data_IF_368384734881
#
_entry.id   IF_368384734881
#
_cell.length_a   1.000
_cell.length_b   1.000
_cell.length_c   1.000
_cell.angle_alpha   90.00
_cell.angle_beta   90.00
_cell.angle_gamma   90.00
#
_symmetry.space_group_name_H-M   'P 1'
#
loop_
_entity.id
_entity.type
_entity.pdbx_description
1 polymer ?
#
# COMPACT_ATOMS: atom_id res chain seq x y z
N UNK A 1 0.80 11.85 -20.29
CA UNK A 1 1.66 11.93 -19.34
C UNK A 1 1.21 11.80 -17.74
N UNK A 2 1.64 11.32 -16.69
CA UNK A 2 1.15 10.86 -15.64
C UNK A 2 1.66 12.05 -14.57
N UNK A 3 0.78 12.66 -14.43
CA UNK A 3 0.87 13.74 -13.37
C UNK A 3 1.04 13.30 -11.70
N UNK A 4 1.76 13.10 -11.39
CA UNK A 4 2.24 13.30 -9.79
C UNK A 4 2.07 14.37 -8.92
N UNK A 5 1.20 14.57 -7.76
CA UNK A 5 1.03 15.13 -6.96
C UNK A 5 2.35 15.89 -6.16
N UNK A 6 2.44 16.97 -6.06
CA UNK A 6 3.68 17.09 -4.63
C UNK A 6 3.03 17.74 -3.61
N UNK A 7 3.33 16.84 -2.17
CA UNK A 7 2.03 16.98 -1.00
C UNK A 7 3.35 17.47 -0.03
N UNK A 8 3.02 18.06 0.76
CA UNK A 8 3.54 18.62 2.09
C UNK A 8 2.97 17.37 2.79
N UNK A 9 4.75 17.21 3.72
CA UNK A 9 4.08 16.18 4.86
C UNK A 9 4.75 16.65 5.91
N UNK A 10 3.61 16.53 7.34
CA UNK A 10 4.55 17.05 8.36
C UNK A 10 5.32 15.62 8.74
N UNK A 11 6.42 16.14 9.82
CA UNK A 11 6.93 15.11 10.75
C UNK A 11 8.37 14.79 9.24
N UNK A 12 8.67 14.73 8.49
CA UNK A 12 9.37 14.48 7.09
C UNK A 12 10.35 15.48 7.31
N UNK A 13 11.75 14.71 7.28
CA UNK A 13 13.18 15.68 6.89
C UNK A 13 12.95 16.45 5.92
N UNK A 14 11.93 15.81 5.08
CA UNK A 14 11.71 17.26 3.65
C UNK A 14 10.43 16.95 3.68
N UNK A 15 10.14 18.23 3.53
CA UNK A 15 8.70 18.72 3.74
C UNK A 15 7.22 18.79 2.52
N UNK A 16 8.30 18.94 1.44
CA UNK A 16 7.76 18.98 -0.26
C UNK A 16 8.53 17.88 -0.79
N UNK A 17 7.61 17.17 -1.66
CA UNK A 17 7.83 15.90 -2.79
C UNK A 17 6.94 15.27 -3.31
N UNK A 18 7.40 14.35 -4.10
CA UNK A 18 6.60 13.08 -4.49
C UNK A 18 6.27 11.87 -3.49
N UNK A 19 5.26 11.48 -3.38
CA UNK A 19 5.25 10.21 -2.66
C UNK A 19 4.90 8.87 -3.78
N UNK A 20 5.66 7.74 -3.38
CA UNK A 20 4.89 6.51 -4.08
C UNK A 20 4.71 5.44 -2.93
N UNK A 21 3.50 4.49 -2.96
CA UNK A 21 3.65 3.18 -2.39
C UNK A 21 4.44 2.41 -2.88
N UNK A 22 5.23 1.69 -2.04
CA UNK A 22 6.31 0.78 -2.18
C UNK A 22 5.91 -0.93 -1.83
N UNK A 23 5.96 -1.77 -2.72
CA UNK A 23 6.43 -3.18 -2.19
C UNK A 23 8.05 -3.17 -2.06
N UNK A 24 8.02 -3.94 -0.94
CA UNK A 24 9.50 -4.34 -0.68
C UNK A 24 9.76 -5.33 -0.07
N UNK A 25 10.98 -6.01 -0.17
CA UNK A 25 11.36 -7.22 0.53
C UNK A 25 12.18 -6.58 2.12
N UNK A 26 12.02 -7.16 3.06
CA UNK A 26 12.63 -7.21 4.17
C UNK A 26 14.23 -6.43 3.88
N UNK A 27 14.88 -6.87 2.92
CA UNK A 27 16.18 -6.24 2.69
C UNK A 27 15.98 -5.12 1.77
N UNK A 28 15.01 -4.32 2.12
CA UNK A 28 15.09 -3.50 0.90
C UNK A 28 14.78 -3.42 -0.89
N UNK A 29 14.68 -4.80 -0.90
CA UNK A 29 14.48 -4.76 -2.59
C UNK A 29 13.24 -4.30 -2.94
N UNK A 30 12.95 -3.46 -4.01
CA UNK A 30 11.72 -2.95 -4.49
C UNK A 30 11.45 -3.93 -5.46
N UNK A 31 10.10 -4.80 -5.45
CA UNK A 31 9.55 -5.79 -5.62
C UNK A 31 8.52 -4.92 -7.19
N UNK A 32 7.78 -3.56 -6.33
CA UNK A 32 6.37 -2.97 -7.05
C UNK A 32 6.70 -1.52 -6.16
N UNK A 33 6.14 -0.64 -6.85
CA UNK A 33 6.41 0.95 -6.97
C UNK A 33 5.19 1.44 -7.52
N UNK A 34 4.27 2.26 -6.87
CA UNK A 34 2.93 3.10 -7.49
C UNK A 34 3.00 4.68 -7.24
N UNK A 35 3.39 5.65 -8.35
CA UNK A 35 2.79 6.99 -7.74
C UNK A 35 1.95 7.53 -7.11
N UNK A 36 1.77 8.08 -5.89
CA UNK A 36 0.93 8.62 -5.30
C UNK A 36 0.41 9.91 -6.20
N UNK A 37 -0.55 10.03 -6.50
CA UNK A 37 -1.15 10.99 -7.18
C UNK A 37 -2.29 11.93 -6.69
N UNK A 38 -2.70 12.11 -5.46
CA UNK A 38 -2.90 13.00 -4.95
C UNK A 38 -4.83 12.13 -4.73
N UNK A 39 -5.20 13.37 -4.94
CA UNK A 39 -7.10 13.31 -5.29
C UNK A 39 -7.34 12.42 -6.55
N UNK A 40 -6.30 12.30 -7.40
CA UNK A 40 -6.88 11.85 -8.56
C UNK A 40 -5.91 10.61 -8.53
N UNK A 41 -5.46 9.98 -7.24
CA UNK A 41 -5.04 8.22 -7.76
C UNK A 41 -6.04 7.31 -7.49
N UNK A 42 -6.55 6.80 -8.18
CA UNK A 42 -7.46 5.89 -9.10
C UNK A 42 -7.67 4.54 -7.99
N UNK A 43 -8.21 4.12 -7.55
CA UNK A 43 -8.73 3.14 -6.64
C UNK A 43 -9.40 2.01 -7.85
N UNK A 44 -8.79 0.41 -7.51
CA UNK A 44 -9.22 -0.23 -8.27
C UNK A 44 -10.77 0.00 -7.81
N UNK A 45 -11.70 -0.45 -8.97
CA UNK A 45 -12.81 -0.34 -9.24
C UNK A 45 -13.30 -1.85 -8.00
N UNK A 46 -12.73 -2.89 -8.16
CA UNK A 46 -13.13 -4.05 -7.56
C UNK A 46 -13.22 -3.85 -5.85
N UNK A 47 -11.78 -2.84 -5.51
CA UNK A 47 -11.76 -3.02 -4.42
C UNK A 47 -12.02 -1.10 -3.41
N UNK A 48 -13.20 -0.68 -4.43
CA UNK A 48 -13.34 0.76 -4.27
C UNK A 48 -14.24 0.82 -3.08
N UNK A 49 -15.15 -0.17 -2.59
CA UNK A 49 -15.63 -0.09 -0.92
C UNK A 49 -14.31 -0.75 0.11
N UNK A 50 -13.53 -1.02 0.20
CA UNK A 50 -12.32 -1.00 0.60
C UNK A 50 -11.25 0.21 1.45
N UNK A 51 -11.88 1.16 0.19
CA UNK A 51 -10.99 2.24 -0.02
C UNK A 51 -9.17 2.11 -0.30
N UNK A 52 -8.91 3.26 -0.95
CA UNK A 52 -7.54 3.54 -1.69
C UNK A 52 -6.42 2.39 -0.89
N UNK A 53 -5.92 2.84 0.56
CA UNK A 53 -5.22 1.85 0.53
C UNK A 53 -5.12 0.44 0.62
N UNK A 54 -6.63 -0.21 1.01
CA UNK A 54 -6.75 -1.64 0.80
C UNK A 54 -6.61 -2.06 -0.95
N UNK A 55 -7.06 -1.01 -1.51
CA UNK A 55 -7.09 -0.99 -3.10
C UNK A 55 -5.41 -1.39 -3.70
N UNK A 56 -4.92 -0.25 -3.15
CA UNK A 56 -3.11 -0.47 -3.55
C UNK A 56 -2.60 -1.62 -3.13
N UNK A 57 -2.92 -2.21 -1.45
CA UNK A 57 -2.18 -3.48 -0.86
C UNK A 57 -2.33 -4.34 -1.91
N UNK A 58 -3.95 -4.58 -2.52
CA UNK A 58 -4.31 -6.01 -2.83
C UNK A 58 -3.96 -5.98 -4.41
N UNK A 59 -3.73 -4.55 -4.75
CA UNK A 59 -3.21 -4.85 -6.29
C UNK A 59 -1.38 -4.91 -6.29
N UNK A 60 -0.88 -4.42 -5.30
CA UNK A 60 0.25 -4.49 -5.23
C UNK A 60 0.86 -6.41 -4.85
N UNK A 61 0.58 -6.84 -4.31
CA UNK A 61 0.47 -8.33 -3.84
C UNK A 61 0.00 -9.36 -4.88
N UNK A 62 -0.91 -9.08 -6.06
CA UNK A 62 -1.26 -9.76 -7.28
C UNK A 62 -0.02 -9.35 -8.18
N UNK A 63 0.57 -8.37 -8.27
CA UNK A 63 1.27 -7.89 -9.39
C UNK A 63 2.39 -8.78 -8.99
N UNK A 64 3.15 -8.96 -7.69
CA UNK A 64 4.26 -9.12 -7.15
C UNK A 64 4.08 -10.97 -7.18
N UNK A 65 2.84 -11.59 -7.04
CA UNK A 65 2.66 -12.88 -7.28
C UNK A 65 3.16 -13.45 -8.71
N UNK A 66 2.63 -12.61 -9.49
CA UNK A 66 2.30 -12.81 -11.05
C UNK A 66 3.79 -12.70 -11.19
N UNK A 67 4.95 -12.23 -10.74
CA UNK A 67 6.02 -11.84 -10.89
C UNK A 67 6.81 -13.52 -10.09
N UNK A 68 6.78 -13.87 -9.10
CA UNK A 68 7.62 -14.43 -8.49
C UNK A 68 6.73 -15.03 -7.97
N UNK A 69 6.79 -16.77 -7.90
CA UNK A 69 6.16 -17.70 -7.26
C UNK A 69 7.00 -18.53 -5.97
N UNK A 70 7.11 -17.22 -5.02
CA UNK A 70 7.13 -17.02 -4.21
C UNK A 70 6.74 -17.20 -2.60
N UNK A 71 6.72 -17.76 -1.33
CA UNK A 71 5.95 -18.22 -0.65
C UNK A 71 6.66 -16.64 0.69
N UNK A 72 5.58 -15.18 0.01
CA UNK A 72 6.15 -14.60 1.06
C UNK A 72 5.33 -13.92 1.84
N UNK A 73 5.54 -13.98 2.90
CA UNK A 73 4.75 -13.25 3.85
C UNK A 73 4.58 -11.42 3.62
N UNK A 74 3.52 -11.29 3.59
CA UNK A 74 3.08 -9.94 3.32
C UNK A 74 3.50 -9.05 5.18
N UNK A 75 4.27 -8.04 5.22
CA UNK A 75 3.99 -7.05 5.81
C UNK A 75 3.45 -5.99 6.06
N UNK A 76 2.41 -5.28 6.78
CA UNK A 76 1.69 -4.07 6.13
C UNK A 76 1.76 -3.35 7.36
N UNK A 77 2.38 -2.31 6.90
CA UNK A 77 2.61 -1.18 8.02
C UNK A 77 1.27 -0.35 8.19
N UNK A 78 0.61 0.04 7.64
CA UNK A 78 -0.34 1.27 7.49
C UNK A 78 -1.88 0.86 7.35
N UNK A 79 -1.98 0.01 6.58
CA UNK A 79 -3.65 -0.22 6.33
C UNK A 79 -4.08 -1.98 6.95
N UNK A 80 -4.36 -1.73 7.84
CA UNK A 80 -5.13 -2.85 8.88
C UNK A 80 -6.49 -2.60 9.08
N UNK A 81 -7.69 -2.58 8.17
CA UNK A 81 -8.87 -3.25 8.65
C UNK A 81 -9.67 -4.97 8.51
N UNK A 82 -10.43 -5.01 9.57
CA UNK A 82 -10.64 -6.40 9.03
C UNK A 82 -11.41 -6.63 8.03
N UNK A 83 -11.50 -6.21 6.92
CA UNK A 83 -12.18 -6.60 5.82
C UNK A 83 -10.80 -6.92 4.75
N UNK A 84 -9.76 -6.00 4.62
CA UNK A 84 -8.68 -5.60 4.35
C UNK A 84 -8.22 -7.59 4.44
N UNK A 85 -7.86 -7.97 6.08
CA UNK A 85 -7.19 -8.89 6.19
C UNK A 85 -7.75 -9.98 5.84
N UNK A 86 -9.39 -9.96 5.58
CA UNK A 86 -10.66 -11.47 4.62
C UNK A 86 -10.17 -11.59 3.35
N UNK A 87 -9.64 -10.39 2.95
CA UNK A 87 -9.54 -10.23 1.08
C UNK A 87 -7.95 -11.03 1.14
N UNK A 88 -7.19 -10.81 1.85
CA UNK A 88 -5.70 -11.10 1.85
C UNK A 88 -5.72 -12.35 1.88
N UNK A 89 -6.44 -13.22 3.12
CA UNK A 89 -6.22 -14.38 3.55
C UNK A 89 -7.15 -15.31 2.48
N UNK A 90 -7.93 -14.69 1.38
CA UNK A 90 -8.73 -15.61 0.30
C UNK A 90 -7.63 -15.47 -0.66
N UNK A 91 -6.67 -14.89 -0.66
CA UNK A 91 -5.65 -14.69 -1.81
C UNK A 91 -4.62 -15.79 -1.55
N UNK A 92 -4.22 -16.71 -0.27
CA UNK A 92 -3.64 -17.41 0.14
C UNK A 92 -2.03 -16.19 0.81
N UNK A 93 -2.51 -15.07 1.16
CA UNK A 93 -1.14 -14.47 1.96
C UNK A 93 -1.20 -14.43 3.14
N UNK A 94 -0.35 -14.28 4.29
CA UNK A 94 -0.86 -13.88 5.25
C UNK A 94 -0.37 -12.32 5.27
N UNK A 95 -1.00 -11.64 6.02
CA UNK A 95 -0.94 -10.14 6.38
C UNK A 95 -0.76 -10.45 8.40
N UNK A 96 0.58 -8.76 7.80
CA UNK A 96 0.58 -8.78 10.00
C UNK A 96 0.32 -7.70 9.84
N UNK A 97 -0.38 -6.68 10.65
CA UNK A 97 -0.06 -5.48 10.57
C UNK A 97 -0.58 -4.23 12.45
N UNK A 98 -0.33 -3.32 11.91
CA UNK A 98 -0.83 -2.29 13.42
C UNK A 98 -2.08 -1.84 13.31
N UNK A 99 -2.99 -2.36 14.52
CA UNK A 99 -4.19 -1.30 14.43
C UNK A 99 -3.82 -0.08 15.10
N UNK A 100 -3.93 0.80 14.69
CA UNK A 100 -4.22 2.37 15.29
C UNK A 100 -5.82 2.49 15.74
N UNK A 101 -5.58 2.47 17.12
CA UNK A 101 -7.29 3.21 17.49
C UNK A 101 -7.61 4.20 17.41
N UNK A 102 -7.23 4.95 16.25
CA UNK A 102 -6.99 6.43 16.08
C UNK A 102 -6.33 6.93 15.05
N UNK A 103 -7.41 7.75 14.40
CA UNK A 103 -7.28 7.85 12.22
C UNK A 103 -6.17 9.13 12.49
N UNK A 104 -4.85 8.51 12.78
CA UNK A 104 -3.89 9.41 12.26
C UNK A 104 -3.22 9.00 11.40
N UNK A 105 -2.72 9.12 10.24
CA UNK A 105 -2.12 8.49 9.46
C UNK A 105 -0.73 8.94 9.83
N UNK A 106 0.06 7.47 10.50
CA UNK A 106 1.89 7.41 10.10
C UNK A 106 2.00 6.88 8.73
N UNK A 107 2.99 7.29 8.08
CA UNK A 107 2.91 7.17 6.52
C UNK A 107 4.80 6.31 6.29
N UNK A 108 5.00 5.58 6.44
CA UNK A 108 5.82 4.52 5.57
C UNK A 108 5.75 4.20 4.29
#
# INVERSE_FOLDING_TARGET
>A
MVDMAANSIKGKPIRYGFKAWVGATRLGYVLWMEPYQGATTMCNPIYKELGLGASVVLLSVLLISRGFDLPYHVVLIIFTGTPLLEEITKKAFVALGQFEKTGHLVVL
#
